data_IF_910362177543
#
_entry.id   IF_910362177543
#
_cell.length_a   1.000
_cell.length_b   1.000
_cell.length_c   1.000
_cell.angle_alpha   90.00
_cell.angle_beta   90.00
_cell.angle_gamma   90.00
#
_symmetry.space_group_name_H-M   'P 1'
#
loop_
_entity.id
_entity.type
_entity.pdbx_description
1 polymer ?
#
# COMPACT_ATOMS: atom_id res chain seq x y z
N UNK A 1 26.97 79.98 -4.84
CA UNK A 1 25.73 79.07 -5.63
C UNK A 1 25.79 77.40 -5.86
N UNK A 2 25.34 76.65 -4.19
CA UNK A 2 25.57 75.51 -3.79
C UNK A 2 24.81 74.22 -5.29
N UNK A 3 25.10 73.49 -6.14
CA UNK A 3 24.60 72.87 -6.59
C UNK A 3 24.03 70.92 -5.75
N UNK A 4 22.81 71.28 -5.75
CA UNK A 4 22.18 69.72 -4.90
C UNK A 4 22.13 68.82 -6.08
N UNK A 5 24.00 68.11 -5.08
CA UNK A 5 23.74 66.61 -5.88
C UNK A 5 22.82 66.02 -5.19
N UNK A 6 21.69 65.17 -6.49
CA UNK A 6 20.58 64.37 -6.33
C UNK A 6 21.24 62.95 -6.56
N UNK A 7 21.64 62.37 -5.46
CA UNK A 7 21.64 60.58 -5.62
C UNK A 7 19.98 60.27 -5.43
N UNK A 8 19.69 59.66 -6.77
CA UNK A 8 18.34 58.76 -6.78
C UNK A 8 18.57 57.30 -7.69
N UNK A 9 19.57 56.06 -6.42
CA UNK A 9 19.76 55.21 -7.11
C UNK A 9 19.57 54.01 -5.91
N UNK A 10 19.52 54.14 -4.64
CA UNK A 10 19.39 53.17 -3.72
C UNK A 10 18.04 52.52 -3.73
N UNK A 11 17.28 53.24 -3.46
CA UNK A 11 15.93 53.08 -2.83
C UNK A 11 14.66 52.57 -4.40
N UNK A 12 15.08 52.49 -4.95
CA UNK A 12 14.32 51.96 -6.47
C UNK A 12 14.83 50.47 -6.73
N UNK A 13 15.93 50.37 -6.51
CA UNK A 13 16.60 48.70 -6.87
C UNK A 13 15.70 47.70 -5.93
N UNK A 14 15.23 48.44 -4.15
CA UNK A 14 14.95 47.73 -3.43
C UNK A 14 13.47 47.16 -3.46
N UNK A 15 12.72 48.36 -4.45
CA UNK A 15 11.60 48.63 -4.70
C UNK A 15 11.35 47.02 -5.41
N UNK A 16 12.33 47.56 -7.08
CA UNK A 16 12.44 46.26 -8.17
C UNK A 16 12.43 44.63 -7.73
N UNK A 17 13.58 44.86 -6.68
CA UNK A 17 13.86 43.47 -5.84
C UNK A 17 12.65 43.06 -5.30
N UNK A 18 12.20 43.54 -4.28
CA UNK A 18 10.48 43.61 -3.33
C UNK A 18 9.70 42.86 -4.74
N UNK A 19 9.30 43.62 -5.71
CA UNK A 19 8.74 43.25 -6.60
C UNK A 19 8.71 41.92 -7.11
N UNK A 20 10.08 42.02 -7.56
CA UNK A 20 10.51 40.51 -8.29
C UNK A 20 10.44 39.56 -6.90
N UNK A 21 10.48 39.83 -5.73
CA UNK A 21 10.25 38.12 -5.22
C UNK A 21 9.12 38.35 -4.40
N UNK A 22 8.48 39.28 -4.22
CA UNK A 22 6.51 39.10 -4.23
C UNK A 22 6.00 37.95 -5.54
N UNK A 23 6.34 38.57 -6.76
CA UNK A 23 6.08 37.49 -8.35
C UNK A 23 6.62 36.34 -8.27
N UNK A 24 7.23 35.88 -7.03
CA UNK A 24 8.28 34.88 -7.27
C UNK A 24 7.66 33.82 -6.80
N UNK A 25 7.38 34.64 -5.43
CA UNK A 25 6.33 33.91 -3.80
C UNK A 25 5.08 33.52 -4.75
N UNK A 26 4.12 34.56 -5.20
CA UNK A 26 2.77 34.11 -5.85
C UNK A 26 2.64 33.31 -6.43
N UNK A 27 4.12 32.60 -7.70
CA UNK A 27 4.05 32.01 -8.62
C UNK A 27 4.22 30.90 -8.70
N UNK A 28 5.05 30.57 -7.13
CA UNK A 28 5.47 29.05 -6.60
C UNK A 28 3.95 29.03 -5.54
N UNK A 29 2.93 30.05 -4.74
CA UNK A 29 2.36 29.89 -3.82
C UNK A 29 1.02 29.24 -4.85
N UNK A 30 0.77 30.01 -5.88
CA UNK A 30 0.20 29.38 -7.18
C UNK A 30 0.07 28.07 -7.70
N UNK A 31 1.84 27.04 -8.34
CA UNK A 31 1.90 26.00 -8.40
C UNK A 31 1.73 25.15 -7.00
N UNK A 32 1.89 25.75 -5.97
CA UNK A 32 1.64 24.54 -4.90
C UNK A 32 0.10 24.79 -4.65
N UNK A 33 -0.51 25.55 -4.33
CA UNK A 33 -2.32 25.74 -4.76
C UNK A 33 -2.61 24.67 -5.82
N UNK A 34 -2.11 24.78 -7.10
CA UNK A 34 -3.08 23.86 -7.79
C UNK A 34 -2.57 22.04 -7.41
N UNK A 35 -1.47 22.18 -7.21
CA UNK A 35 -0.86 20.52 -7.22
C UNK A 35 -0.96 19.74 -5.98
N UNK A 36 -1.11 20.22 -4.68
CA UNK A 36 -1.57 20.02 -3.51
C UNK A 36 -2.53 18.90 -3.70
N UNK A 37 -3.60 19.81 -3.95
CA UNK A 37 -5.01 18.77 -3.99
C UNK A 37 -4.77 17.68 -4.66
N UNK A 38 -4.63 17.90 -6.03
CA UNK A 38 -4.13 16.21 -6.89
C UNK A 38 -2.94 15.07 -5.64
N UNK A 39 -2.23 15.40 -5.27
CA UNK A 39 -1.17 14.40 -4.28
C UNK A 39 -2.38 14.35 -3.10
N UNK A 40 -2.85 14.75 -2.94
CA UNK A 40 -3.72 14.06 -1.58
C UNK A 40 -4.94 13.17 -1.97
N UNK A 41 -5.57 13.81 -3.24
CA UNK A 41 -6.50 12.67 -3.55
C UNK A 41 -6.10 11.32 -4.10
N UNK A 42 -4.62 11.45 -5.02
CA UNK A 42 -3.95 10.28 -5.21
C UNK A 42 -3.46 9.23 -3.47
N UNK A 43 -3.11 10.12 -2.67
CA UNK A 43 -2.41 9.43 -1.47
C UNK A 43 -3.77 9.27 -0.93
N UNK A 44 -5.26 9.61 -0.50
CA UNK A 44 -6.29 8.59 -0.16
C UNK A 44 -6.67 7.87 -1.01
N UNK A 45 -6.43 7.79 -2.18
CA UNK A 45 -7.10 6.81 -3.18
C UNK A 45 -5.71 5.37 -3.14
N UNK A 46 -4.69 5.76 -2.91
CA UNK A 46 -3.65 4.26 -2.38
C UNK A 46 -4.20 3.84 -1.16
N UNK A 47 -4.64 4.83 -0.07
CA UNK A 47 -4.89 4.02 1.29
C UNK A 47 -5.90 3.65 1.43
N UNK A 48 -6.74 3.65 0.35
CA UNK A 48 -8.18 3.22 0.24
C UNK A 48 -7.98 1.61 -0.60
N UNK A 49 -7.38 1.56 -2.07
CA UNK A 49 -7.18 0.96 -2.37
C UNK A 49 -6.33 -0.23 -1.30
N UNK A 50 -5.37 -0.01 -0.70
CA UNK A 50 -4.38 -0.72 -0.34
C UNK A 50 -5.07 -1.64 1.67
N UNK A 51 -6.08 -0.57 2.01
CA UNK A 51 -6.78 -1.01 2.46
C UNK A 51 -8.35 -1.79 2.47
N UNK A 52 -8.73 -1.82 1.21
CA UNK A 52 -9.19 -2.93 0.15
C UNK A 52 -8.29 -4.31 0.06
N UNK A 53 -7.50 -3.97 -0.29
CA UNK A 53 -6.53 -5.92 -0.35
C UNK A 53 -6.46 -6.01 1.14
N UNK A 54 -6.27 -5.43 1.91
CA UNK A 54 -5.80 -5.85 3.20
C UNK A 54 -7.19 -6.66 3.75
N UNK A 55 -8.20 -6.12 3.64
CA UNK A 55 -9.57 -6.35 3.91
C UNK A 55 -10.15 -8.03 3.31
N UNK A 56 -9.79 -7.74 2.32
CA UNK A 56 -10.05 -9.03 1.26
C UNK A 56 -8.74 -9.83 1.20
N UNK A 57 -7.62 -9.84 1.59
CA UNK A 57 -6.49 -11.02 2.26
C UNK A 57 -6.77 -11.60 3.14
N UNK A 58 -7.15 -10.82 4.50
CA UNK A 58 -7.62 -10.72 5.93
C UNK A 58 -9.03 -11.07 6.27
N UNK A 59 -9.61 -11.71 5.21
CA UNK A 59 -11.11 -12.40 5.62
C UNK A 59 -10.67 -13.28 6.90
N UNK A 60 -11.94 -13.45 7.70
CA UNK A 60 -12.03 -14.71 8.79
C UNK A 60 -12.14 -16.02 8.30
N UNK A 61 -11.16 -17.35 8.60
CA UNK A 61 -11.33 -18.53 8.22
C UNK A 61 -11.99 -19.18 9.62
N UNK A 62 -12.67 -20.19 9.52
CA UNK A 62 -13.03 -21.03 10.30
C UNK A 62 -12.27 -21.69 11.23
N UNK A 63 -12.20 -21.38 12.20
CA UNK A 63 -11.52 -21.83 13.82
C UNK A 63 -12.33 -23.31 14.27
N UNK A 64 -11.20 -24.37 13.97
CA UNK A 64 -12.23 -25.70 14.67
C UNK A 64 -11.43 -26.04 16.08
N UNK A 65 -12.15 -26.82 17.12
CA UNK A 65 -10.79 -27.32 18.14
C UNK A 65 -10.22 -28.35 17.47
N UNK A 66 -9.18 -28.60 17.69
CA UNK A 66 -8.07 -30.01 17.16
C UNK A 66 -8.88 -30.63 17.38
N UNK A 67 -9.23 -31.60 16.59
CA UNK A 67 -9.54 -32.97 17.07
C UNK A 67 -9.25 -34.05 15.78
N UNK A 68 -8.72 -35.49 16.48
CA UNK A 68 -8.80 -36.56 15.23
C UNK A 68 -6.92 -36.13 14.43
N UNK A 69 -6.65 -36.85 13.67
CA UNK A 69 -5.64 -37.06 12.42
C UNK A 69 -5.72 -35.21 11.99
N UNK A 70 -4.86 -34.69 12.30
CA UNK A 70 -4.78 -33.17 11.50
C UNK A 70 -3.36 -32.62 11.01
N UNK A 71 -3.01 -32.36 9.85
CA UNK A 71 -1.94 -32.30 9.11
C UNK A 71 -1.30 -30.66 9.80
N UNK A 72 0.37 -30.85 10.35
CA UNK A 72 0.55 -30.03 11.15
C UNK A 72 2.16 -29.36 10.01
N UNK A 73 1.44 -27.75 10.16
CA UNK A 73 2.42 -27.24 9.38
C UNK A 73 3.78 -26.40 9.81
N UNK A 74 4.95 -26.65 9.69
CA UNK A 74 5.69 -26.10 10.58
C UNK A 74 7.45 -25.57 9.89
N UNK A 75 8.13 -24.56 9.60
CA UNK A 75 7.54 -23.37 11.11
C UNK A 75 6.38 -22.28 9.98
N UNK A 76 5.23 -22.55 10.90
CA UNK A 76 4.03 -21.98 10.99
C UNK A 76 3.74 -21.59 9.66
N UNK A 77 2.63 -20.96 9.32
CA UNK A 77 1.86 -20.43 8.34
C UNK A 77 2.99 -19.50 7.10
N UNK A 78 3.55 -18.57 7.79
CA UNK A 78 4.30 -17.80 7.07
C UNK A 78 5.57 -18.12 7.50
N UNK A 79 6.34 -18.49 5.70
CA UNK A 79 7.42 -18.13 5.82
C UNK A 79 8.48 -17.17 5.64
N UNK A 80 9.45 -16.87 6.16
CA UNK A 80 10.78 -15.39 6.12
C UNK A 80 10.18 -14.81 5.10
N UNK A 81 10.70 -13.41 5.07
CA UNK A 81 11.22 -12.86 3.24
C UNK A 81 9.96 -12.19 2.86
N UNK A 82 8.96 -11.93 3.16
CA UNK A 82 8.31 -11.19 2.89
C UNK A 82 8.80 -9.50 2.00
N UNK A 83 9.25 -9.52 0.91
CA UNK A 83 8.82 -8.51 0.49
C UNK A 83 7.47 -7.41 -0.14
N UNK A 84 7.82 -5.81 0.00
CA UNK A 84 6.95 -5.71 -0.73
C UNK A 84 6.81 -5.99 -2.67
N UNK A 85 5.60 -6.76 -2.79
CA UNK A 85 5.67 -7.14 -3.83
C UNK A 85 5.70 -5.78 -5.41
N UNK A 86 6.77 -6.37 -6.32
CA UNK A 86 6.39 -5.26 -7.66
C UNK A 86 5.20 -5.45 -8.28
N UNK A 87 4.10 -4.40 -7.68
CA UNK A 87 2.96 -4.12 -7.95
C UNK A 87 2.44 -3.78 -9.73
N UNK A 88 3.57 -3.56 -10.27
CA UNK A 88 3.71 -3.47 -11.56
C UNK A 88 3.72 -4.87 -12.06
N UNK A 89 3.93 -5.67 -11.73
CA UNK A 89 3.60 -7.39 -12.29
C UNK A 89 3.20 -8.60 -11.27
N UNK A 90 2.06 -8.16 -10.47
CA UNK A 90 0.87 -8.75 -9.24
C UNK A 90 0.21 -9.24 -10.64
N UNK A 91 -0.43 -10.97 -10.53
CA UNK A 91 -0.73 -11.51 -10.72
C UNK A 91 -1.52 -12.20 -9.94
N UNK A 92 -2.17 -12.13 -8.52
CA UNK A 92 -2.45 -13.28 -7.46
C UNK A 92 -2.57 -14.54 -8.19
N UNK A 93 -3.34 -14.71 -9.62
CA UNK A 93 -3.90 -16.06 -9.90
C UNK A 93 -2.89 -16.55 -9.98
N UNK A 94 -2.04 -16.30 -10.54
CA UNK A 94 -0.73 -17.38 -11.22
C UNK A 94 0.00 -17.57 -9.67
N UNK A 95 -0.26 -16.82 -8.83
CA UNK A 95 0.43 -17.44 -7.30
C UNK A 95 -0.39 -18.32 -6.03
N UNK A 96 -1.73 -18.47 -6.99
CA UNK A 96 -2.39 -19.14 -6.17
C UNK A 96 -2.24 -20.82 -5.46
N UNK A 97 -1.48 -20.94 -3.99
CA UNK A 97 -1.54 -22.50 -4.12
C UNK A 97 -2.91 -23.28 -3.68
N UNK A 98 -2.71 -24.68 -3.78
CA UNK A 98 -4.07 -25.09 -2.81
C UNK A 98 -3.92 -26.54 -2.46
N UNK A 99 -2.44 -26.21 -1.21
CA UNK A 99 -1.54 -27.23 -0.74
C UNK A 99 -1.98 -27.64 0.61
N UNK A 100 -3.18 -27.04 1.28
CA UNK A 100 -4.18 -27.60 2.34
C UNK A 100 -4.69 -28.56 1.98
N UNK A 101 -4.79 -29.66 2.45
CA UNK A 101 -5.43 -31.37 2.34
C UNK A 101 -6.61 -31.46 3.50
N UNK A 102 -7.66 -32.02 3.65
CA UNK A 102 -7.89 -32.39 5.07
C UNK A 102 -8.38 -30.90 5.86
N UNK A 103 -8.42 -31.56 7.06
CA UNK A 103 -7.65 -30.40 8.50
C UNK A 103 -6.64 -30.17 8.79
N UNK A 104 -6.24 -28.97 8.87
CA UNK A 104 -4.63 -28.57 8.74
C UNK A 104 -4.38 -27.87 9.94
N UNK A 105 -3.57 -27.77 10.95
CA UNK A 105 -2.82 -26.82 11.81
C UNK A 105 -1.40 -26.84 11.99
N UNK A 106 -1.22 -25.49 12.62
CA UNK A 106 0.89 -25.07 12.51
C UNK A 106 1.21 -25.27 14.32
N UNK A 107 2.28 -25.30 14.49
CA UNK A 107 3.07 -25.34 15.34
C UNK A 107 2.79 -23.84 16.24
N UNK A 108 2.22 -22.74 15.43
CA UNK A 108 1.39 -21.68 16.20
C UNK A 108 -0.19 -21.98 16.25
N UNK A 109 -0.87 -22.68 16.52
CA UNK A 109 -1.85 -23.08 16.76
C UNK A 109 -2.38 -24.26 17.03
N UNK A 110 -1.71 -24.66 18.06
CA UNK A 110 -1.60 -26.26 18.30
C UNK A 110 -2.89 -26.79 18.78
N UNK A 111 -3.60 -25.90 19.43
CA UNK A 111 -4.92 -26.08 19.91
C UNK A 111 -6.36 -26.25 19.04
N UNK A 112 -5.75 -25.69 17.86
CA UNK A 112 -6.74 -25.44 16.61
C UNK A 112 -6.17 -26.48 15.65
N UNK A 113 -7.51 -26.44 14.70
CA UNK A 113 -7.27 -26.79 13.80
C UNK A 113 -8.40 -26.33 12.27
N UNK A 114 -8.11 -25.87 11.40
CA UNK A 114 -8.39 -25.16 10.30
C UNK A 114 -8.90 -26.18 8.79
N UNK A 115 -9.96 -25.95 8.51
CA UNK A 115 -10.65 -26.64 6.91
C UNK A 115 -9.28 -26.17 5.73
N UNK A 116 -8.53 -27.49 5.44
CA UNK A 116 -7.51 -26.96 4.32
C UNK A 116 -8.09 -26.80 3.33
N UNK A 117 -9.52 -27.01 2.77
CA UNK A 117 -10.28 -26.51 1.40
C UNK A 117 -10.84 -25.40 1.29
N UNK A 118 -10.60 -24.61 2.30
CA UNK A 118 -11.03 -23.28 2.54
C UNK A 118 -9.54 -22.20 2.59
N UNK A 119 -8.65 -22.71 2.38
CA UNK A 119 -7.53 -22.19 2.39
C UNK A 119 -6.45 -21.83 1.14
N UNK A 120 -5.58 -21.16 1.53
CA UNK A 120 -4.51 -20.89 0.36
C UNK A 120 -3.52 -20.42 0.76
N UNK A 121 -2.20 -20.63 0.11
CA UNK A 121 -0.91 -19.85 0.20
C UNK A 121 -0.90 -18.63 -1.12
N UNK A 122 -0.69 -17.17 -0.76
CA UNK A 122 -0.45 -16.74 -2.04
C UNK A 122 1.15 -16.26 -1.75
N UNK A 123 1.79 -15.97 -2.61
CA UNK A 123 3.23 -15.26 -2.44
C UNK A 123 2.98 -13.23 -2.42
N UNK A 124 1.98 -13.50 -3.53
CA UNK A 124 1.64 -12.21 -3.76
C UNK A 124 1.19 -11.53 -3.34
N UNK A 125 0.40 -11.99 -2.05
CA UNK A 125 -0.59 -11.28 -1.09
C UNK A 125 -0.32 -11.07 0.28
N UNK A 126 1.01 -11.75 0.66
CA UNK A 126 1.94 -11.86 2.13
C UNK A 126 1.90 -10.74 2.70
N UNK A 127 2.60 -9.68 1.48
CA UNK A 127 2.93 -8.17 2.33
C UNK A 127 1.15 -7.57 2.73
N UNK A 128 0.07 -7.91 2.53
CA UNK A 128 -0.79 -7.60 3.13
C UNK A 128 -1.74 -8.21 4.55
N UNK A 129 -0.52 -9.27 5.13
CA UNK A 129 -1.27 -10.47 5.89
C UNK A 129 -1.00 -9.49 7.38
N UNK A 130 -1.97 -9.09 7.89
CA UNK A 130 -2.28 -8.23 9.37
C UNK A 130 -2.08 -9.16 10.53
N UNK A 131 -2.22 -10.62 10.55
CA UNK A 131 -1.86 -11.71 11.05
C UNK A 131 -1.15 -12.84 10.56
N UNK A 132 0.07 -12.96 10.82
CA UNK A 132 0.72 -13.83 10.14
C UNK A 132 0.91 -15.45 11.36
N UNK A 133 -0.08 -15.72 12.27
CA UNK A 133 -0.21 -16.28 12.90
C UNK A 133 -1.02 -17.38 12.86
N UNK A 134 -1.78 -17.01 11.40
CA UNK A 134 -3.20 -17.54 10.56
C UNK A 134 -3.02 -17.96 9.45
N UNK A 135 -3.30 -19.41 8.68
CA UNK A 135 -3.67 -19.76 7.60
C UNK A 135 -4.65 -17.57 6.79
N UNK A 136 -4.37 -17.97 5.60
CA UNK A 136 -5.11 -17.58 4.50
C UNK A 136 -6.33 -17.96 3.79
N UNK A 137 -7.29 -17.47 4.12
CA UNK A 137 -8.98 -18.10 3.50
C UNK A 137 -8.54 -17.93 2.02
N UNK A 138 -8.93 -19.10 1.07
CA UNK A 138 -8.84 -19.19 -0.17
C UNK A 138 -9.57 -18.23 -1.30
N UNK A 139 -9.04 -17.06 -1.70
CA UNK A 139 -9.28 -16.10 -2.37
C UNK A 139 -10.13 -16.62 -3.61
N UNK A 140 -11.56 -16.00 -4.03
CA UNK A 140 -12.16 -16.50 -5.35
C UNK A 140 -11.61 -16.06 -6.31
N UNK A 141 -12.05 -15.81 -7.47
CA UNK A 141 -11.41 -15.54 -8.81
C UNK A 141 -11.74 -14.08 -8.80
N UNK A 142 -12.69 -13.64 -8.27
CA UNK A 142 -13.43 -12.29 -8.20
C UNK A 142 -12.30 -11.57 -7.49
N UNK A 143 -12.18 -12.16 -6.41
CA UNK A 143 -11.55 -11.51 -5.24
C UNK A 143 -9.55 -11.22 -5.95
N UNK A 144 -9.49 -12.29 -6.26
CA UNK A 144 -8.04 -12.10 -7.07
C UNK A 144 -7.76 -11.12 -8.41
N UNK A 145 -9.10 -10.81 -8.81
CA UNK A 145 -8.96 -10.01 -10.47
C UNK A 145 -9.29 -8.41 -9.49
N UNK A 146 -9.90 -8.19 -8.02
CA UNK A 146 -10.04 -7.22 -7.32
C UNK A 146 -8.81 -6.63 -6.94
N UNK A 147 -7.82 -7.83 -6.52
CA UNK A 147 -6.89 -7.35 -5.55
C UNK A 147 -5.64 -7.03 -7.13
N UNK A 148 -5.64 -7.44 -7.99
CA UNK A 148 -4.73 -7.04 -9.35
C UNK A 148 -4.86 -5.65 -10.05
N UNK A 149 -6.22 -5.73 -10.02
CA UNK A 149 -7.08 -4.35 -9.94
C UNK A 149 -6.49 -3.23 -9.18
N UNK A 150 -6.90 -3.74 -7.88
CA UNK A 150 -5.75 -2.88 -6.60
C UNK A 150 -4.80 -2.44 -6.35
N UNK A 151 -3.81 -3.50 -7.11
CA UNK A 151 -1.96 -3.29 -6.96
C UNK A 151 -1.99 -2.41 -7.86
N UNK A 152 -2.48 -2.70 -9.23
CA UNK A 152 -2.35 -1.78 -10.28
C UNK A 152 -2.47 -0.17 -9.90
N UNK A 153 -3.60 0.03 -9.19
CA UNK A 153 -3.70 1.48 -8.83
C UNK A 153 -2.35 1.77 -7.72
N UNK A 154 -2.05 1.11 -6.89
CA UNK A 154 -0.58 1.26 -5.94
C UNK A 154 0.51 1.34 -6.98
N UNK A 155 0.59 0.62 -8.32
CA UNK A 155 1.78 1.12 -8.88
C UNK A 155 1.67 1.81 -9.45
N UNK A 156 0.30 2.75 -10.43
CA UNK A 156 0.33 3.62 -10.90
C UNK A 156 0.79 5.12 -10.32
N UNK A 157 0.18 4.84 -8.88
CA UNK A 157 0.72 5.82 -8.07
C UNK A 157 1.97 6.22 -7.51
N UNK A 158 2.96 4.72 -7.30
CA UNK A 158 4.36 4.96 -7.08
C UNK A 158 4.93 5.33 -8.34
N UNK A 159 4.71 5.71 -9.05
CA UNK A 159 5.71 6.19 -10.62
C UNK A 159 5.55 7.00 -10.63
N UNK A 160 4.41 8.18 -9.92
CA UNK A 160 4.71 9.78 -9.87
C UNK A 160 5.31 10.08 -9.53
N UNK A 161 5.95 9.88 -8.52
CA UNK A 161 6.81 10.51 -7.53
C UNK A 161 8.08 9.60 -7.25
#
# INVERSE_FOLDING_TARGET
>A
MAGRTVEPTRTIGHLVRLLGLVAFLLTVAGAVFWTLPGIEKMNLEAGRAERKVVEIVNQPITHLPRSGPVSVFAPGWFHPGATTPDFNNVDVRSTQELTYEGDVTSDLNPTEMFIGSELEFNAMTKYFYSDRTLPKKRLSNSEMIEINGLTGLLAAMSRRY
#
